data_IF_602276676321
#
_entry.id   IF_602276676321
#
_cell.length_a   1.000
_cell.length_b   1.000
_cell.length_c   1.000
_cell.angle_alpha   90.00
_cell.angle_beta   90.00
_cell.angle_gamma   90.00
#
_symmetry.space_group_name_H-M   'P 1'
#
loop_
_entity.id
_entity.type
_entity.pdbx_description
1 polymer ?
#
# COMPACT_ATOMS: atom_id res chain seq x y z
N UNK A 1 -23.55 17.74 -11.23
CA UNK A 1 -22.58 16.71 -11.86
C UNK A 1 -21.53 16.95 -12.21
N UNK A 2 -20.75 15.92 -12.45
CA UNK A 2 -19.57 16.16 -13.37
C UNK A 2 -19.31 16.61 -14.91
N UNK A 3 -18.93 17.15 -15.45
CA UNK A 3 -18.92 17.54 -16.92
C UNK A 3 -18.52 16.32 -17.94
N UNK A 4 -19.59 16.11 -18.69
CA UNK A 4 -19.31 15.24 -19.78
C UNK A 4 -18.18 15.13 -20.18
N UNK A 5 -17.57 14.18 -21.25
CA UNK A 5 -15.93 13.97 -21.96
C UNK A 5 -16.43 15.45 -23.36
N UNK A 6 -17.35 15.39 -23.65
CA UNK A 6 -17.35 16.54 -24.86
C UNK A 6 -16.86 17.61 -24.34
N UNK A 7 -17.80 18.10 -23.19
CA UNK A 7 -17.03 19.51 -22.25
C UNK A 7 -15.71 19.42 -21.79
N UNK A 8 -15.00 18.73 -21.67
CA UNK A 8 -14.22 18.32 -21.27
C UNK A 8 -13.09 18.60 -22.70
N UNK A 9 -13.11 17.96 -23.66
CA UNK A 9 -12.67 18.06 -24.55
C UNK A 9 -12.87 18.91 -25.59
N UNK A 10 -13.55 19.82 -25.50
CA UNK A 10 -13.91 21.42 -25.61
C UNK A 10 -13.27 22.17 -24.85
N UNK A 11 -13.28 22.32 -23.31
CA UNK A 11 -12.33 23.23 -22.77
C UNK A 11 -11.09 22.90 -22.56
N UNK A 12 -10.32 21.67 -22.78
CA UNK A 12 -9.10 21.05 -23.30
C UNK A 12 -8.55 21.98 -24.34
N UNK A 13 -9.34 21.68 -25.64
CA UNK A 13 -8.80 22.45 -27.07
C UNK A 13 -9.00 23.55 -26.95
N UNK A 14 -9.93 24.76 -25.98
CA UNK A 14 -9.71 25.88 -25.79
C UNK A 14 -8.16 26.89 -24.78
N UNK A 15 -8.23 25.83 -23.82
CA UNK A 15 -7.12 25.49 -23.32
C UNK A 15 -5.43 25.90 -23.68
N UNK A 16 -5.66 24.90 -24.95
CA UNK A 16 -4.61 24.54 -25.50
C UNK A 16 -4.23 25.63 -26.79
N UNK A 17 -5.42 25.83 -27.67
CA UNK A 17 -5.38 27.45 -28.43
C UNK A 17 -4.92 28.51 -27.31
N UNK A 18 -5.44 28.91 -26.17
CA UNK A 18 -4.70 30.12 -25.55
C UNK A 18 -3.39 29.96 -25.71
N UNK A 19 -2.69 28.84 -24.92
CA UNK A 19 -1.44 28.71 -24.47
C UNK A 19 -0.57 28.26 -26.11
N UNK A 20 -0.70 28.48 -26.98
CA UNK A 20 -0.23 27.53 -28.32
C UNK A 20 1.04 28.56 -28.92
N UNK A 21 1.03 29.87 -28.39
CA UNK A 21 2.09 30.95 -28.57
C UNK A 21 3.06 30.41 -27.66
N UNK A 22 3.02 30.59 -25.99
CA UNK A 22 4.15 29.66 -25.04
C UNK A 22 4.36 28.56 -25.22
N UNK A 23 3.40 27.27 -25.62
CA UNK A 23 3.70 25.98 -25.66
C UNK A 23 4.76 25.84 -26.84
N UNK A 24 5.06 26.47 -28.14
CA UNK A 24 5.74 26.77 -29.59
C UNK A 24 6.95 27.55 -28.72
N UNK A 25 7.21 28.44 -28.50
CA UNK A 25 8.17 29.09 -27.66
C UNK A 25 8.99 28.27 -26.60
N UNK A 26 8.39 27.28 -26.05
CA UNK A 26 9.12 26.20 -25.02
C UNK A 26 8.89 25.20 -25.49
N UNK A 27 8.56 24.74 -26.69
CA UNK A 27 8.46 23.46 -27.04
C UNK A 27 7.90 21.89 -26.31
N UNK A 28 7.17 22.06 -25.29
CA UNK A 28 6.42 21.38 -24.37
C UNK A 28 5.01 21.85 -24.55
N UNK A 29 4.43 20.84 -24.24
CA UNK A 29 2.80 20.86 -23.87
C UNK A 29 2.33 21.04 -22.29
N UNK A 30 1.94 22.95 -22.41
CA UNK A 30 1.91 22.92 -20.95
C UNK A 30 0.00 23.17 -20.44
N UNK A 31 -0.29 22.35 -21.57
CA UNK A 31 -2.01 21.93 -20.88
C UNK A 31 -2.34 20.57 -21.12
N UNK A 32 -2.90 19.73 -20.29
CA UNK A 32 -3.50 18.38 -20.10
C UNK A 32 -2.90 17.99 -18.90
N UNK A 33 -3.65 16.55 -18.80
CA UNK A 33 -3.53 16.43 -17.03
C UNK A 33 -2.31 15.90 -17.17
N UNK A 34 -1.10 15.62 -17.87
CA UNK A 34 0.45 15.83 -17.43
C UNK A 34 0.48 16.91 -16.80
N UNK A 35 0.05 18.12 -16.26
CA UNK A 35 0.70 19.48 -15.75
C UNK A 35 -0.55 19.05 -14.39
N UNK A 36 -1.82 19.05 -14.08
CA UNK A 36 -2.44 18.41 -13.24
C UNK A 36 -2.03 18.13 -11.90
N UNK A 37 -1.82 18.84 -10.84
CA UNK A 37 -1.60 18.51 -9.93
C UNK A 37 -2.13 17.70 -8.59
N UNK A 38 -2.40 16.59 -8.05
CA UNK A 38 -2.89 15.99 -7.12
C UNK A 38 -3.07 16.49 -5.22
N UNK A 39 -3.27 17.46 -4.74
CA UNK A 39 -2.97 17.72 -3.77
C UNK A 39 -3.98 17.24 -2.54
N UNK A 40 -3.55 16.55 -1.65
CA UNK A 40 -3.43 15.81 -0.39
C UNK A 40 -3.44 16.74 0.38
N UNK A 41 -4.87 16.35 1.33
CA UNK A 41 -5.11 17.08 2.43
C UNK A 41 -5.11 16.27 3.75
N UNK A 42 -5.05 16.98 5.29
CA UNK A 42 -4.94 16.07 6.49
C UNK A 42 -5.52 17.32 7.06
N UNK A 43 -6.61 16.95 6.97
CA UNK A 43 -8.05 18.05 7.38
C UNK A 43 -8.29 19.25 6.82
N UNK A 44 -8.06 20.04 7.10
CA UNK A 44 -8.06 21.35 6.65
C UNK A 44 -6.77 22.01 5.79
N UNK A 45 -5.76 21.33 6.22
CA UNK A 45 -4.46 22.08 5.37
C UNK A 45 -3.85 21.13 4.69
N UNK A 46 -3.14 21.29 3.64
CA UNK A 46 -2.48 20.46 2.60
C UNK A 46 -1.30 19.72 2.97
N UNK A 47 -1.47 18.51 2.90
CA UNK A 47 -0.29 17.57 3.85
C UNK A 47 0.98 17.80 3.55
N UNK A 48 0.97 18.03 2.49
CA UNK A 48 2.38 18.95 1.87
C UNK A 48 3.23 19.92 2.54
N UNK A 49 4.17 20.06 3.13
CA UNK A 49 5.03 20.91 3.91
C UNK A 49 4.29 21.55 5.12
N UNK A 50 2.55 20.77 6.07
CA UNK A 50 2.13 20.97 7.01
C UNK A 50 1.81 19.60 8.24
N UNK A 51 1.69 18.34 7.29
CA UNK A 51 2.05 17.05 7.92
C UNK A 51 3.40 16.60 8.39
N UNK A 52 3.15 16.07 9.36
CA UNK A 52 4.75 15.98 10.62
C UNK A 52 4.84 14.33 9.88
N UNK A 53 6.59 14.29 10.00
CA UNK A 53 6.93 13.34 9.37
C UNK A 53 6.13 11.79 9.59
N UNK A 54 5.63 11.68 10.86
CA UNK A 54 4.86 10.10 10.89
C UNK A 54 3.36 10.44 10.30
N UNK A 55 3.12 11.54 10.21
CA UNK A 55 1.57 11.58 9.26
C UNK A 55 1.87 11.94 7.96
N UNK A 56 2.67 12.24 7.29
CA UNK A 56 2.80 12.20 5.83
C UNK A 56 3.31 10.87 5.34
N UNK A 57 4.36 9.66 6.36
CA UNK A 57 4.28 8.19 5.93
C UNK A 57 2.76 7.62 6.20
N UNK A 58 2.15 7.79 7.29
CA UNK A 58 0.98 7.36 7.50
C UNK A 58 0.17 7.91 6.49
N UNK A 59 -0.43 8.93 5.73
CA UNK A 59 -0.83 9.17 4.90
C UNK A 59 -0.56 8.75 3.66
N UNK A 60 0.90 8.62 3.19
CA UNK A 60 1.43 7.68 2.01
C UNK A 60 0.92 6.14 2.35
N UNK A 61 0.94 5.23 3.02
CA UNK A 61 0.37 4.01 3.73
C UNK A 61 -0.97 4.08 3.62
N UNK A 62 -1.77 4.98 3.90
CA UNK A 62 -2.93 5.05 3.61
C UNK A 62 -3.71 5.31 2.19
N UNK A 63 -3.18 5.91 1.77
CA UNK A 63 -3.52 5.72 -0.02
C UNK A 63 -2.50 5.02 -0.62
N UNK A 64 -1.76 3.90 -0.23
CA UNK A 64 -1.53 2.80 -0.68
C UNK A 64 -2.46 1.40 -0.92
N UNK A 65 -2.79 1.45 1.23
CA UNK A 65 -3.96 0.94 1.24
C UNK A 65 -5.68 1.14 0.92
N UNK A 66 -5.88 1.98 -0.06
CA UNK A 66 -6.90 2.61 -0.44
C UNK A 66 -7.02 2.44 -1.98
N UNK A 67 -5.82 2.07 -2.46
CA UNK A 67 -5.59 1.90 -3.92
C UNK A 67 -5.84 0.27 -3.73
N UNK A 68 -5.16 -0.30 -2.93
CA UNK A 68 -5.19 -2.03 -2.43
C UNK A 68 -7.05 -2.36 -2.23
N UNK A 69 -7.57 -1.70 -1.76
CA UNK A 69 -9.05 -1.57 -1.33
C UNK A 69 -9.74 -1.42 -2.54
N UNK A 70 -9.59 -0.14 -3.84
CA UNK A 70 -10.40 0.05 -4.82
C UNK A 70 -10.21 -1.18 -5.82
N UNK A 71 -8.72 -1.77 -5.58
CA UNK A 71 -8.42 -2.99 -6.96
C UNK A 71 -9.50 -3.85 -6.42
N UNK A 72 -10.17 -4.43 -5.16
CA UNK A 72 -10.39 -5.41 -4.33
C UNK A 72 -12.25 -5.23 -4.74
N UNK A 73 -12.30 -4.10 -4.96
CA UNK A 73 -13.93 -3.35 -5.15
C UNK A 73 -14.08 -3.50 -6.42
N UNK A 74 -12.94 -3.51 -7.57
CA UNK A 74 -13.31 -4.04 -8.81
C UNK A 74 -13.49 -5.60 -9.53
N UNK A 75 -12.55 -5.94 -8.32
CA UNK A 75 -13.19 -7.59 -8.58
C UNK A 75 -11.92 -8.64 -8.52
N UNK A 76 -10.78 -7.65 -8.18
CA UNK A 76 -9.54 -8.83 -8.27
C UNK A 76 -9.02 -8.93 -6.49
N UNK A 77 -8.68 -9.42 -5.94
CA UNK A 77 -7.65 -9.90 -4.60
C UNK A 77 -6.02 -9.64 -4.92
N UNK A 78 -5.73 -8.43 -4.82
CA UNK A 78 -3.87 -8.62 -5.48
C UNK A 78 -3.48 -9.26 -4.22
N UNK A 79 -2.08 -9.51 -4.65
CA UNK A 79 -1.19 -9.69 -3.68
C UNK A 79 -0.74 -8.59 -3.05
N UNK A 80 -0.72 -8.46 -1.59
CA UNK A 80 -0.40 -7.52 -0.60
C UNK A 80 1.19 -7.82 -0.46
N UNK A 81 1.78 -6.43 -0.76
CA UNK A 81 3.74 -6.37 -0.64
C UNK A 81 3.53 -5.33 0.50
N UNK A 82 4.28 -5.77 1.07
CA UNK A 82 4.91 -4.77 2.52
C UNK A 82 6.39 -5.14 2.47
N UNK A 83 7.10 -3.69 2.38
CA UNK A 83 7.94 -3.42 2.60
C UNK A 83 8.73 -3.00 3.65
N UNK A 84 9.27 -3.63 5.02
CA UNK A 84 10.36 -3.49 5.97
C UNK A 84 8.89 -2.46 7.14
N UNK A 85 7.66 -1.96 6.32
CA UNK A 85 6.81 -1.11 6.55
C UNK A 85 6.09 -1.10 8.20
N UNK A 86 6.52 -2.09 9.30
CA UNK A 86 6.28 -2.40 10.42
C UNK A 86 7.48 -1.75 11.34
N UNK A 87 8.50 -1.65 11.09
CA UNK A 87 9.57 -1.29 12.08
C UNK A 87 8.85 0.63 12.23
N UNK A 88 8.53 0.91 10.82
CA UNK A 88 8.32 2.70 10.76
C UNK A 88 7.11 3.04 11.74
N UNK A 89 6.42 2.46 12.74
CA UNK A 89 4.68 2.14 13.14
C UNK A 89 4.85 2.47 14.36
N UNK A 90 4.25 3.34 15.27
CA UNK A 90 3.92 3.18 16.44
C UNK A 90 2.80 2.00 16.40
N UNK A 91 2.99 1.02 17.82
CA UNK A 91 1.73 -0.17 17.72
C UNK A 91 0.00 0.27 17.73
N UNK A 92 -0.32 1.18 17.76
CA UNK A 92 -1.86 1.65 17.06
C UNK A 92 -1.83 1.09 15.86
N UNK A 93 -0.86 1.74 14.88
CA UNK A 93 -0.76 1.91 13.60
C UNK A 93 -0.15 0.28 13.24
N UNK A 94 0.48 -0.33 13.84
CA UNK A 94 1.00 -1.66 13.43
C UNK A 94 -0.16 -2.70 13.61
N UNK A 95 -0.97 -2.34 14.63
CA UNK A 95 -1.85 -3.40 14.51
C UNK A 95 -3.26 -2.85 13.42
N UNK A 96 -3.40 -1.62 13.21
CA UNK A 96 -4.77 -1.17 12.20
C UNK A 96 -3.73 -2.11 10.33
N UNK A 97 -2.40 -1.90 10.34
CA UNK A 97 -1.99 -2.63 9.02
C UNK A 97 -2.25 -4.13 9.31
N UNK A 98 -2.31 -4.61 10.52
CA UNK A 98 -2.31 -5.83 10.46
C UNK A 98 -3.53 -6.48 10.35
N UNK A 99 -4.88 -5.98 10.60
CA UNK A 99 -5.73 -5.79 10.38
C UNK A 99 -6.54 -6.05 8.71
N UNK A 100 -5.51 -4.85 8.03
CA UNK A 100 -5.80 -5.13 6.24
C UNK A 100 -5.03 -6.12 5.87
N UNK A 101 -3.65 -6.00 6.46
CA UNK A 101 -2.85 -7.33 5.94
C UNK A 101 -3.51 -8.86 5.89
N UNK A 102 -4.00 -8.75 7.19
CA UNK A 102 -5.00 -10.50 7.56
C UNK A 102 -5.75 -10.82 6.78
N UNK A 103 -6.80 -9.61 6.45
CA UNK A 103 -7.68 -9.60 5.06
C UNK A 103 -7.54 -9.65 3.76
N UNK A 104 -6.47 -9.67 3.47
CA UNK A 104 -5.80 -9.87 1.97
C UNK A 104 -5.71 -11.56 1.69
N UNK A 105 -6.37 -12.31 0.84
CA UNK A 105 -5.68 -13.69 0.30
C UNK A 105 -4.29 -13.86 0.50
N UNK A 106 -3.44 -12.94 -0.05
CA UNK A 106 -1.86 -13.34 0.04
C UNK A 106 -1.01 -12.20 0.61
N UNK A 107 -0.56 -12.00 1.40
CA UNK A 107 0.40 -10.87 1.81
C UNK A 107 2.08 -11.59 1.84
N UNK A 108 2.82 -10.45 1.71
CA UNK A 108 4.15 -10.76 1.43
C UNK A 108 5.04 -9.57 2.12
N UNK A 109 5.86 -10.10 3.06
CA UNK A 109 5.96 -8.78 4.07
C UNK A 109 7.68 -8.97 4.57
N UNK A 110 8.19 -8.50 4.56
CA UNK A 110 9.49 -8.31 4.36
C UNK A 110 9.86 -7.48 6.00
N UNK A 111 10.80 -7.45 6.77
CA UNK A 111 11.35 -6.93 7.57
C UNK A 111 12.92 -7.37 8.19
N UNK A 112 13.58 -6.58 8.97
CA UNK A 112 14.90 -6.97 8.79
C UNK A 112 14.98 -7.69 10.37
N UNK A 113 13.41 -7.33 11.25
CA UNK A 113 13.33 -7.65 12.19
C UNK A 113 11.90 -8.80 12.61
N UNK A 114 12.18 -9.88 12.78
CA UNK A 114 10.77 -10.82 13.28
C UNK A 114 10.44 -10.41 13.71
N UNK A 115 10.25 -9.76 15.12
CA UNK A 115 9.54 -9.37 15.66
C UNK A 115 8.50 -8.12 15.57
N UNK A 116 9.01 -7.19 14.95
CA UNK A 116 8.21 -5.79 14.03
C UNK A 116 7.14 -6.22 13.74
N UNK A 117 7.28 -7.79 13.17
CA UNK A 117 5.94 -8.26 12.50
C UNK A 117 5.24 -8.64 13.22
N UNK A 118 3.73 -8.15 13.45
CA UNK A 118 2.57 -8.86 14.31
C UNK A 118 2.59 -10.13 14.31
N UNK A 119 2.40 -11.03 15.81
CA UNK A 119 2.26 -12.72 15.21
C UNK A 119 1.16 -13.09 14.62
N UNK A 120 -0.05 -12.27 14.43
CA UNK A 120 -1.07 -12.58 13.93
C UNK A 120 -0.80 -12.83 12.33
N UNK A 121 0.15 -12.13 11.89
CA UNK A 121 0.67 -12.27 10.47
C UNK A 121 1.82 -13.45 10.38
N UNK A 122 2.31 -13.65 11.34
CA UNK A 122 3.50 -14.97 11.10
C UNK A 122 2.84 -15.91 10.23
N UNK A 123 3.22 -16.12 9.08
CA UNK A 123 3.22 -17.42 8.56
C UNK A 123 4.18 -18.15 7.93
N UNK A 124 4.32 -18.93 6.40
CA UNK A 124 5.71 -19.16 5.98
C UNK A 124 6.80 -18.38 6.20
N UNK A 125 7.86 -18.68 6.28
CA UNK A 125 9.17 -17.74 7.02
C UNK A 125 9.93 -17.95 5.74
N UNK A 126 10.41 -16.69 5.18
CA UNK A 126 12.04 -17.41 4.05
C UNK A 126 12.90 -16.34 4.71
N UNK A 127 14.05 -16.84 5.12
CA UNK A 127 15.11 -16.35 5.42
C UNK A 127 16.26 -15.99 4.38
N UNK A 128 16.43 -14.69 4.08
CA UNK A 128 17.18 -13.85 2.80
C UNK A 128 18.61 -13.42 3.57
N UNK A 129 19.43 -14.36 3.12
CA UNK A 129 20.93 -14.20 3.39
C UNK A 129 21.91 -14.81 2.22
N UNK A 130 22.78 -13.51 2.01
CA UNK A 130 23.96 -13.40 0.85
C UNK A 130 23.45 -13.99 -0.28
N UNK A 131 22.23 -13.81 -0.43
CA UNK A 131 21.62 -13.95 -2.20
C UNK A 131 21.33 -15.34 -1.60
N UNK A 132 20.76 -15.83 -0.72
CA UNK A 132 20.28 -16.76 -0.71
C UNK A 132 19.17 -17.24 0.16
N UNK A 133 18.06 -18.23 -0.50
CA UNK A 133 16.62 -18.08 0.28
C UNK A 133 16.79 -19.30 1.04
N UNK A 134 16.39 -19.23 2.69
CA UNK A 134 15.91 -20.62 3.20
C UNK A 134 14.56 -20.51 4.01
N UNK A 135 13.73 -21.71 3.64
CA UNK A 135 12.58 -21.55 4.30
C UNK A 135 12.52 -22.27 5.99
N UNK A 136 12.44 -21.25 6.67
CA UNK A 136 12.44 -21.85 8.11
C UNK A 136 11.50 -22.62 8.46
N UNK A 137 11.86 -23.23 9.44
CA UNK A 137 10.64 -24.30 10.28
C UNK A 137 9.36 -23.27 10.66
N UNK A 138 8.33 -23.62 10.52
CA UNK A 138 6.98 -23.26 11.16
C UNK A 138 7.08 -23.58 12.61
N UNK A 139 7.52 -21.80 13.49
CA UNK A 139 7.08 -22.44 15.11
C UNK A 139 6.02 -23.31 15.21
N UNK A 140 6.28 -24.33 15.92
CA UNK A 140 5.35 -25.13 16.20
C UNK A 140 3.90 -24.71 16.58
N UNK A 141 2.66 -25.22 15.67
CA UNK A 141 1.66 -25.53 16.27
C UNK A 141 1.14 -26.54 16.97
N UNK A 142 0.17 -26.69 18.33
CA UNK A 142 -0.51 -27.33 19.16
C UNK A 142 0.49 -28.86 19.06
N UNK A 143 1.04 -29.26 20.39
CA UNK A 143 0.98 -30.56 20.60
C UNK A 143 -0.83 -30.64 21.63
N UNK A 144 -1.15 -31.19 20.51
CA UNK A 144 -2.65 -31.62 20.94
C UNK A 144 -1.91 -33.30 21.50
N UNK A 145 -1.26 -34.00 22.66
CA UNK A 145 -1.50 -34.42 23.39
C UNK A 145 -2.31 -35.67 23.42
N UNK A 146 -2.36 -36.29 21.92
CA UNK A 146 -3.05 -37.65 21.51
C UNK A 146 -2.97 -38.48 22.15
N UNK A 147 -2.40 -39.12 23.46
CA UNK A 147 -1.81 -39.88 24.45
C UNK A 147 -3.28 -41.11 23.69
N UNK A 148 -2.82 -41.51 22.47
CA UNK A 148 -3.37 -43.51 22.19
C UNK A 148 -2.39 -44.40 22.93
N UNK A 149 -2.87 -44.53 24.38
CA UNK A 149 -2.75 -45.86 24.70
C UNK A 149 -2.99 -46.83 23.95
N UNK A 150 -2.11 -47.77 23.57
CA UNK A 150 -2.55 -49.10 22.65
C UNK A 150 -1.96 -49.92 23.90
N UNK A 151 -2.73 -50.46 24.57
CA UNK A 151 -3.15 -51.91 25.89
C UNK A 151 -2.78 -53.25 24.48
N UNK A 152 -2.29 -53.72 25.48
CA UNK A 152 -2.39 -55.54 24.78
C UNK A 152 -2.19 -55.89 23.89
N UNK A 153 -1.31 -57.14 23.55
CA UNK A 153 -0.85 -57.78 22.56
C UNK A 153 0.61 -59.10 23.09
#
# INVERSE_FOLDING_TARGET
>A
PLPGAAELAAALRDRVAERRKDEVDRGITLVGPHRDDLVLHLGPAPAKGYASHGESWSFALAVKLACFALLRNEGDDPILVLDDVFAELDAGRRSALAEVAGSAEQTLITAAVAEDVPAALRGTRVQVAAGTLAVLPRDGGDGDDGSTEVDGG
#
